data_IF_344074142048
#
_entry.id   IF_344074142048
#
_cell.length_a   1.000
_cell.length_b   1.000
_cell.length_c   1.000
_cell.angle_alpha   90.00
_cell.angle_beta   90.00
_cell.angle_gamma   90.00
#
_symmetry.space_group_name_H-M   'P 1'
#
loop_
_entity.id
_entity.type
_entity.pdbx_description
1 polymer ?
#
# COMPACT_ATOMS: atom_id res chain seq x y z
N UNK A 1 9.09 16.88 -15.37
CA UNK A 1 7.37 16.48 -16.43
C UNK A 1 6.48 17.07 -15.48
N UNK A 2 5.73 18.29 -16.46
CA UNK A 2 4.57 18.83 -15.65
C UNK A 2 3.52 17.68 -15.61
N UNK A 3 3.32 17.87 -13.71
CA UNK A 3 2.47 16.27 -13.17
C UNK A 3 1.07 17.02 -13.63
N UNK A 4 -0.05 16.75 -13.84
CA UNK A 4 -1.70 17.29 -13.81
C UNK A 4 -1.47 17.34 -12.26
N UNK A 5 -2.29 17.90 -11.53
CA UNK A 5 -2.73 18.21 -10.39
C UNK A 5 -3.88 17.30 -10.23
N UNK A 6 -4.14 16.17 -10.12
CA UNK A 6 -5.16 15.20 -9.71
C UNK A 6 -5.88 15.50 -8.30
N UNK A 7 -7.46 15.55 -8.82
CA UNK A 7 -8.20 15.68 -7.20
C UNK A 7 -8.45 14.52 -6.74
N UNK A 8 -8.53 13.23 -7.28
CA UNK A 8 -8.48 11.52 -6.37
C UNK A 8 -7.59 10.76 -7.88
N UNK A 9 -7.42 10.07 -6.83
CA UNK A 9 -6.01 8.36 -7.27
C UNK A 9 -7.17 7.33 -7.10
N UNK A 10 -7.21 6.45 -8.28
CA UNK A 10 -7.65 5.18 -8.51
C UNK A 10 -6.30 4.39 -7.64
N UNK A 11 -7.16 3.17 -7.07
CA UNK A 11 -6.70 1.92 -6.29
C UNK A 11 -5.11 1.56 -6.53
N UNK A 12 -5.20 1.15 -8.52
CA UNK A 12 -4.25 1.16 -8.25
C UNK A 12 -2.81 1.67 -8.86
N UNK A 13 -3.44 3.00 -9.27
CA UNK A 13 -2.15 4.19 -8.99
C UNK A 13 -2.18 4.48 -7.35
N UNK A 14 -2.35 4.08 -6.37
CA UNK A 14 -1.85 4.07 -4.66
C UNK A 14 -1.26 3.31 -5.05
N UNK A 15 -1.86 1.75 -5.16
CA UNK A 15 -0.49 0.55 -4.88
C UNK A 15 0.84 0.99 -5.60
N UNK A 16 1.05 0.97 -6.78
CA UNK A 16 2.12 1.45 -7.12
C UNK A 16 2.85 2.68 -6.71
N UNK A 17 1.83 3.87 -6.15
CA UNK A 17 2.48 5.00 -5.43
C UNK A 17 3.50 4.64 -4.19
N UNK A 18 2.53 3.75 -3.37
CA UNK A 18 2.73 3.70 -2.06
C UNK A 18 3.28 2.15 -2.18
N UNK A 19 3.80 1.55 -2.82
CA UNK A 19 4.50 0.09 -2.76
C UNK A 19 3.49 -0.45 -1.79
N UNK A 20 2.83 -0.65 -1.80
CA UNK A 20 1.59 -1.31 -0.72
C UNK A 20 0.75 -2.31 -1.53
N UNK A 21 0.70 -3.37 -1.29
CA UNK A 21 0.14 -4.85 -2.07
C UNK A 21 -1.67 -4.51 -2.25
N UNK A 22 -2.63 -4.25 -3.33
CA UNK A 22 -3.68 -4.29 -2.81
C UNK A 22 -4.68 -4.91 -1.69
N UNK A 23 -4.22 -6.28 -0.90
CA UNK A 23 -4.71 -6.46 0.36
C UNK A 23 -4.71 -5.28 2.05
N UNK A 24 -3.62 -4.54 1.53
CA UNK A 24 -3.13 -3.36 2.51
C UNK A 24 -3.58 -2.07 2.44
N UNK A 25 -4.35 -1.93 1.05
CA UNK A 25 -5.10 -1.00 0.49
C UNK A 25 -6.51 -1.48 0.94
N UNK A 26 -6.88 -2.29 0.80
CA UNK A 26 -8.47 -3.07 1.06
C UNK A 26 -8.44 -2.89 2.83
N UNK A 27 -7.29 -3.12 3.61
CA UNK A 27 -7.22 -2.88 5.01
C UNK A 27 -7.67 -2.18 5.61
N UNK A 28 -6.75 -0.97 4.89
CA UNK A 28 -6.42 0.21 5.50
C UNK A 28 -8.50 1.05 5.46
N UNK A 29 -9.14 0.36 4.16
CA UNK A 29 -10.51 1.25 3.69
C UNK A 29 -10.90 0.31 4.63
N UNK A 30 -10.98 -0.84 4.92
CA UNK A 30 -12.04 -2.12 5.46
C UNK A 30 -12.21 -1.34 7.08
N UNK A 31 -11.20 -0.97 7.82
CA UNK A 31 -10.86 -0.49 9.21
C UNK A 31 -10.97 1.29 8.95
N UNK A 32 -11.16 1.84 8.02
CA UNK A 32 -11.86 3.35 8.12
C UNK A 32 -10.58 4.12 8.32
N UNK A 33 -9.39 3.24 8.34
CA UNK A 33 -7.85 4.12 8.04
C UNK A 33 -8.01 4.79 6.99
N UNK A 34 -8.48 4.31 5.50
CA UNK A 34 -8.41 5.15 4.34
C UNK A 34 -9.77 5.59 3.89
N UNK A 35 -10.46 6.71 3.65
CA UNK A 35 -11.62 6.72 2.75
C UNK A 35 -11.59 6.31 1.55
N UNK A 36 -12.23 5.61 0.61
CA UNK A 36 -12.90 5.33 -0.25
C UNK A 36 -14.26 6.17 -0.80
N UNK A 37 -13.72 6.61 -2.32
CA UNK A 37 -15.18 7.38 -2.59
C UNK A 37 -14.86 6.82 -4.56
N UNK A 38 -16.45 7.38 -4.71
CA UNK A 38 -16.84 6.70 -5.96
C UNK A 38 -16.95 7.88 -6.73
N UNK A 39 -17.03 8.12 -8.45
CA UNK A 39 -17.23 8.82 -9.21
C UNK A 39 -18.74 9.19 -9.63
N UNK A 40 -19.59 9.82 -9.16
CA UNK A 40 -20.81 9.77 -9.37
C UNK A 40 -21.03 11.49 -10.61
N UNK A 41 -22.34 10.37 -11.52
CA UNK A 41 -22.64 11.93 -12.75
C UNK A 41 -23.63 11.16 -12.85
N UNK A 42 -24.77 12.65 -12.58
CA UNK A 42 -26.15 12.43 -12.72
C UNK A 42 -26.85 11.53 -11.82
N UNK A 43 -26.60 11.09 -10.67
CA UNK A 43 -27.38 10.52 -9.58
C UNK A 43 -28.19 11.39 -9.04
N UNK A 44 -29.39 11.04 -8.69
CA UNK A 44 -30.34 11.73 -7.46
C UNK A 44 -29.89 11.93 -6.32
N UNK A 45 -29.21 12.33 -5.62
CA UNK A 45 -29.17 12.49 -4.45
C UNK A 45 -30.06 13.24 -3.22
N UNK A 46 -30.60 12.81 -2.04
CA UNK A 46 -31.01 13.28 -1.09
C UNK A 46 -29.78 13.51 -0.18
N UNK A 47 -30.11 14.62 0.78
CA UNK A 47 -29.35 14.43 1.93
C UNK A 47 -30.47 15.34 2.89
N UNK A 48 -29.85 15.23 4.04
CA UNK A 48 -30.82 15.42 5.33
C UNK A 48 -30.25 14.70 6.94
N UNK A 49 -30.70 15.60 8.08
CA UNK A 49 -30.95 15.41 9.13
C UNK A 49 -31.53 14.18 9.86
N UNK A 50 -30.90 13.91 10.81
CA UNK A 50 -31.81 12.91 11.99
C UNK A 50 -32.24 13.87 12.79
N UNK A 51 -33.40 13.82 13.02
CA UNK A 51 -34.21 14.61 14.33
C UNK A 51 -35.06 14.07 15.22
N UNK A 52 -34.47 14.10 16.60
CA UNK A 52 -35.57 13.59 17.56
C UNK A 52 -36.58 14.53 17.55
N UNK A 53 -38.03 14.06 16.94
CA UNK A 53 -39.56 14.42 17.34
C UNK A 53 -39.86 14.34 18.44
N UNK A 54 -39.94 13.36 19.50
CA UNK A 54 -40.10 13.43 20.57
C UNK A 54 -38.94 12.02 21.52
N UNK A 55 -39.04 12.09 22.78
CA UNK A 55 -38.39 10.76 23.41
C UNK A 55 -37.97 9.70 22.85
N UNK A 56 -36.78 9.51 21.87
CA UNK A 56 -36.33 8.30 21.77
C UNK A 56 -37.14 7.58 19.81
N UNK A 57 -37.87 9.09 19.54
CA UNK A 57 -38.33 8.85 18.06
C UNK A 57 -37.72 9.83 17.29
N UNK A 58 -36.99 9.15 16.31
CA UNK A 58 -35.95 10.05 15.67
C UNK A 58 -37.15 9.81 14.10
N UNK A 59 -36.70 11.16 13.13
CA UNK A 59 -37.34 10.62 11.71
C UNK A 59 -36.13 11.61 11.15
N UNK A 60 -36.19 11.12 9.35
CA UNK A 60 -35.37 11.89 8.64
C UNK A 60 -35.96 12.95 8.29
N UNK A 61 -35.19 13.88 8.25
CA UNK A 61 -35.89 15.27 7.56
C UNK A 61 -34.89 15.73 6.79
N UNK A 62 -35.56 15.82 5.07
CA UNK A 62 -34.81 16.33 3.73
C UNK A 62 -34.65 17.83 3.67
N UNK A 63 -33.01 18.20 3.47
CA UNK A 63 -32.40 19.61 3.62
C UNK A 63 -32.57 19.70 1.80
N UNK A 64 -31.94 18.82 1.11
CA UNK A 64 -31.99 18.81 -0.05
C UNK A 64 -32.00 17.58 -1.09
N UNK A 65 -32.97 17.63 -2.25
CA UNK A 65 -32.76 16.73 -3.39
C UNK A 65 -32.79 17.15 -4.63
N UNK A 66 -31.54 16.77 -5.01
CA UNK A 66 -30.69 17.63 -6.33
C UNK A 66 -29.77 16.16 -7.09
N UNK A 67 -29.29 16.64 -8.03
CA UNK A 67 -28.56 15.87 -9.28
C UNK A 67 -27.25 16.40 -8.72
N UNK A 68 -26.49 14.99 -8.40
CA UNK A 68 -25.24 15.30 -7.66
C UNK A 68 -24.28 14.68 -9.25
N UNK A 69 -23.09 15.63 -8.94
CA UNK A 69 -22.23 15.50 -10.29
C UNK A 69 -20.49 15.41 -8.96
N UNK A 70 -19.96 14.26 -8.96
CA UNK A 70 -18.71 14.40 -8.50
C UNK A 70 -18.52 13.25 -7.20
N UNK A 71 -17.24 13.26 -6.31
CA UNK A 71 -17.04 12.49 -5.51
C UNK A 71 -17.67 12.55 -4.04
N UNK A 72 -18.15 11.04 -4.15
CA UNK A 72 -18.89 10.35 -2.71
C UNK A 72 -18.43 9.39 -2.00
N UNK A 73 -18.18 9.60 -0.40
CA UNK A 73 -17.04 8.70 -0.09
C UNK A 73 -18.32 7.52 0.69
N UNK A 74 -17.81 6.57 0.67
CA UNK A 74 -18.73 5.21 0.84
C UNK A 74 -18.41 5.06 2.34
N UNK A 75 -19.47 4.31 3.19
CA UNK A 75 -19.44 3.81 4.26
C UNK A 75 -17.97 2.67 4.34
N UNK A 76 -17.68 2.54 5.52
CA UNK A 76 -16.87 1.86 6.05
C UNK A 76 -17.00 -0.06 5.57
N UNK A 77 -18.50 0.04 5.85
CA UNK A 77 -19.20 -1.36 5.53
C UNK A 77 -19.06 -1.33 4.09
N UNK A 78 -19.27 -0.66 3.56
CA UNK A 78 -20.17 -1.01 2.31
C UNK A 78 -18.25 -1.27 1.15
N UNK A 79 -17.49 -0.36 1.86
CA UNK A 79 -15.93 -0.86 1.38
C UNK A 79 -15.83 -2.05 1.83
N UNK A 80 -16.15 -2.79 2.65
CA UNK A 80 -15.38 -3.92 3.13
C UNK A 80 -16.06 -5.04 1.63
N UNK A 81 -17.61 -4.97 1.93
CA UNK A 81 -17.70 -5.86 1.11
C UNK A 81 -17.65 -5.64 -0.38
N UNK A 82 -17.24 -4.73 -1.05
CA UNK A 82 -16.77 -4.36 -2.23
C UNK A 82 -15.62 -4.91 -2.55
N UNK A 83 -14.79 -4.76 -1.33
CA UNK A 83 -13.40 -5.28 -1.65
C UNK A 83 -13.28 -7.51 -1.53
N UNK A 84 -14.53 -7.47 -1.40
CA UNK A 84 -14.60 -9.10 -0.96
C UNK A 84 -15.37 -9.35 -2.13
N UNK A 85 -16.63 -8.92 -2.57
CA UNK A 85 -17.91 -8.99 -3.66
C UNK A 85 -17.58 -8.50 -5.11
N UNK A 86 -15.98 -7.62 -5.08
CA UNK A 86 -15.98 -7.12 -6.18
C UNK A 86 -17.41 -6.02 -6.76
N UNK A 87 -18.11 -6.05 -6.44
CA UNK A 87 -19.26 -5.27 -7.01
C UNK A 87 -20.13 -5.35 -5.90
N UNK A 88 -21.04 -3.68 -5.91
CA UNK A 88 -22.21 -3.73 -4.78
C UNK A 88 -23.06 -2.35 -5.27
N UNK A 89 -24.44 -2.78 -5.24
CA UNK A 89 -25.26 -1.42 -5.39
C UNK A 89 -25.28 -0.98 -4.26
N UNK A 90 -25.34 0.17 -4.25
CA UNK A 90 -25.11 1.11 -2.75
C UNK A 90 -26.61 2.41 -3.01
N UNK A 91 -27.07 2.10 -2.20
CA UNK A 91 -28.15 3.63 -2.02
C UNK A 91 -28.07 4.46 -0.79
N UNK A 92 -26.45 4.23 -0.21
CA UNK A 92 -26.33 5.23 1.30
C UNK A 92 -25.11 5.76 1.21
N UNK A 93 -24.75 6.48 0.91
CA UNK A 93 -22.94 7.07 1.16
C UNK A 93 -23.09 7.36 2.53
N UNK A 94 -21.67 7.82 2.97
CA UNK A 94 -21.09 8.42 4.03
C UNK A 94 -21.40 9.83 4.23
N UNK A 95 -21.85 9.83 5.29
CA UNK A 95 -22.58 11.43 5.89
C UNK A 95 -22.13 11.81 6.93
N UNK A 96 -21.73 12.81 7.85
CA UNK A 96 -21.83 13.46 8.67
C UNK A 96 -22.61 12.86 9.86
N UNK A 97 -22.00 12.73 11.53
CA UNK A 97 -22.92 12.04 12.05
C UNK A 97 -24.27 12.83 12.42
N UNK A 98 -25.08 12.67 12.92
CA UNK A 98 -26.30 12.78 12.73
C UNK A 98 -27.13 13.74 10.95
N UNK A 99 -26.56 13.27 10.36
CA UNK A 99 -26.90 13.27 9.08
C UNK A 99 -27.18 12.29 7.43
N UNK A 100 -27.54 11.96 6.85
CA UNK A 100 -27.58 10.72 5.67
C UNK A 100 -27.76 11.74 4.32
N UNK A 101 -27.40 10.66 3.38
CA UNK A 101 -27.18 10.83 2.11
C UNK A 101 -27.64 9.56 1.38
N UNK A 102 -28.56 9.62 0.70
CA UNK A 102 -29.61 8.35 0.46
C UNK A 102 -29.26 8.86 -1.63
N UNK A 103 -29.15 7.42 -1.88
CA UNK A 103 -29.89 7.78 -3.76
C UNK A 103 -30.82 7.41 -3.77
N UNK A 104 -31.72 8.68 -4.47
CA UNK A 104 -33.09 9.15 -4.62
C UNK A 104 -33.49 8.04 -5.80
N UNK A 105 -32.44 8.52 -7.47
CA UNK A 105 -32.80 7.77 -8.14
C UNK A 105 -31.34 7.62 -8.84
N UNK A 106 -30.87 6.33 -9.63
CA UNK A 106 -31.90 4.74 -9.33
C UNK A 106 -32.45 4.30 -8.09
N UNK A 107 -33.55 4.08 -8.25
CA UNK A 107 -34.41 3.57 -7.00
C UNK A 107 -33.83 2.51 -5.89
N UNK A 108 -32.97 1.27 -7.44
CA UNK A 108 -32.57 0.15 -6.62
C UNK A 108 -30.72 0.59 -6.47
N UNK A 109 -30.57 1.72 -6.48
CA UNK A 109 -29.52 1.82 -6.12
C UNK A 109 -28.02 2.15 -7.18
N UNK A 110 -27.14 2.46 -6.51
CA UNK A 110 -26.54 2.83 -8.20
C UNK A 110 -25.30 0.88 -7.75
N UNK A 111 -24.89 0.47 -8.94
CA UNK A 111 -23.88 -0.32 -9.08
C UNK A 111 -22.64 0.48 -9.16
N UNK A 112 -21.70 -0.15 -8.37
CA UNK A 112 -20.73 0.29 -8.29
C UNK A 112 -19.44 -1.27 -8.14
N UNK A 113 -18.65 -0.60 -9.21
CA UNK A 113 -17.25 -1.89 -8.88
C UNK A 113 -16.23 -1.33 -8.24
N UNK A 114 -15.56 -2.20 -7.91
CA UNK A 114 -14.08 -2.30 -6.85
C UNK A 114 -13.26 -1.11 -7.68
N UNK A 115 -13.03 -1.60 -9.27
CA UNK A 115 -11.97 -0.37 -9.71
C UNK A 115 -12.28 0.73 -10.30
N UNK A 116 -13.65 0.95 -9.91
CA UNK A 116 -14.24 2.56 -9.70
C UNK A 116 -13.90 3.15 -8.74
N UNK A 117 -13.38 2.63 -7.58
CA UNK A 117 -12.68 3.36 -6.81
C UNK A 117 -11.61 3.86 -6.73
N UNK A 118 -11.72 5.31 -6.12
CA UNK A 118 -10.69 6.24 -6.00
C UNK A 118 -10.42 6.61 -4.39
N UNK A 119 -9.34 6.96 -4.11
CA UNK A 119 -9.09 8.03 -3.15
C UNK A 119 -9.03 9.51 -3.15
N UNK A 120 -9.66 10.45 -2.66
CA UNK A 120 -9.80 11.90 -3.06
C UNK A 120 -8.05 12.11 -2.26
N UNK A 121 -7.37 13.36 -3.11
CA UNK A 121 -6.51 14.08 -2.29
C UNK A 121 -6.04 14.31 -0.75
N UNK A 122 -6.80 14.86 -0.68
CA UNK A 122 -6.80 15.22 1.07
C UNK A 122 -6.91 14.36 1.48
N UNK A 123 -7.62 12.59 1.39
CA UNK A 123 -7.46 11.37 2.04
C UNK A 123 -6.14 11.12 2.26
N UNK A 124 -5.80 10.62 0.49
CA UNK A 124 -4.48 10.15 0.15
C UNK A 124 -3.32 11.17 1.23
N UNK A 125 -3.33 12.36 1.10
CA UNK A 125 -2.28 13.26 1.56
C UNK A 125 -2.57 12.68 3.52
N UNK A 126 -3.41 13.14 3.46
CA UNK A 126 -3.97 12.41 5.56
C UNK A 126 -3.16 10.92 5.61
N UNK A 127 -3.45 9.74 4.57
CA UNK A 127 -3.43 8.84 4.84
C UNK A 127 -1.72 8.76 4.85
N UNK A 128 -0.82 9.57 3.95
CA UNK A 128 0.38 9.74 4.00
C UNK A 128 1.29 10.09 4.88
N UNK A 129 0.48 11.28 5.46
CA UNK A 129 1.27 11.78 6.51
C UNK A 129 1.08 10.95 7.91
N UNK A 130 -0.20 10.65 8.00
CA UNK A 130 -0.32 9.36 9.32
C UNK A 130 0.57 8.33 9.57
N UNK A 131 0.71 7.14 8.33
CA UNK A 131 1.42 6.21 7.82
C UNK A 131 2.53 6.31 7.51
N UNK A 132 2.94 7.35 6.84
CA UNK A 132 4.35 7.65 6.33
C UNK A 132 4.19 6.68 5.37
N UNK A 133 2.88 6.84 4.16
CA UNK A 133 3.15 6.04 2.85
C UNK A 133 2.89 7.43 1.98
N UNK A 134 3.46 8.65 2.67
CA UNK A 134 4.09 9.47 1.91
C UNK A 134 4.79 9.26 1.03
N UNK A 135 4.34 8.91 -0.46
CA UNK A 135 5.66 9.03 -1.65
C UNK A 135 6.82 9.81 -1.44
N UNK A 136 7.82 9.65 -0.66
CA UNK A 136 8.71 10.41 -0.50
C UNK A 136 8.90 10.26 -2.55
N UNK A 137 9.51 11.23 -2.95
CA UNK A 137 10.32 10.44 -4.26
C UNK A 137 11.42 9.70 -3.88
N UNK A 138 11.22 8.51 -3.38
CA UNK A 138 12.46 7.32 -3.14
C UNK A 138 12.42 7.13 -4.79
N UNK A 139 13.15 7.45 -5.76
CA UNK A 139 14.12 7.57 -5.75
C UNK A 139 15.06 6.95 -4.35
N UNK A 140 14.47 6.26 -4.09
CA UNK A 140 14.92 4.99 -3.45
C UNK A 140 14.18 3.99 -4.07
N UNK A 141 14.71 4.01 -5.35
CA UNK A 141 15.28 2.41 -5.99
C UNK A 141 16.45 1.90 -5.20
N UNK A 142 16.08 1.04 -4.35
CA UNK A 142 17.31 0.49 -3.50
C UNK A 142 18.11 0.27 -4.97
N UNK A 143 18.80 0.81 -5.07
CA UNK A 143 20.23 0.99 -6.07
C UNK A 143 20.80 0.37 -5.20
N UNK A 144 21.19 -1.32 -5.49
CA UNK A 144 22.61 -2.11 -5.46
C UNK A 144 23.04 -1.58 -6.01
N UNK A 145 24.24 -0.74 -5.55
CA UNK A 145 25.54 -0.07 -6.68
C UNK A 145 26.80 -0.96 -5.65
N UNK A 146 27.07 -2.00 -6.59
CA UNK A 146 28.89 -2.72 -5.56
C UNK A 146 29.81 -1.95 -6.33
N UNK A 147 31.03 -2.02 -5.69
CA UNK A 147 32.54 -1.16 -5.78
C UNK A 147 33.44 -2.16 -5.21
N UNK A 148 34.49 -1.99 -5.85
CA UNK A 148 35.68 -2.69 -5.27
C UNK A 148 35.45 -4.30 -5.15
N UNK A 149 34.83 -4.61 -6.05
CA UNK A 149 34.40 -5.98 -5.91
C UNK A 149 33.87 -6.65 -4.72
N UNK A 150 32.39 -6.54 -4.66
CA UNK A 150 31.55 -6.15 -3.41
C UNK A 150 31.92 -5.61 -2.24
N UNK A 151 33.70 -5.16 -1.86
CA UNK A 151 34.02 -4.70 -0.93
C UNK A 151 33.21 -3.35 0.26
N UNK A 152 32.39 -2.89 -1.04
CA UNK A 152 31.18 -1.55 -0.94
C UNK A 152 30.31 -2.04 -1.57
N UNK A 153 28.98 -1.79 -0.61
CA UNK A 153 28.09 -1.92 -1.13
C UNK A 153 26.94 -0.76 -0.51
N UNK A 154 26.21 0.06 -1.45
CA UNK A 154 25.56 0.78 -1.41
C UNK A 154 24.27 0.67 -1.92
N UNK A 155 23.18 0.64 -0.90
CA UNK A 155 21.65 0.24 -0.63
C UNK A 155 20.75 1.28 -0.08
N UNK A 156 20.32 2.19 -0.80
CA UNK A 156 19.42 2.96 -0.72
C UNK A 156 20.73 4.20 -0.29
N UNK A 157 20.30 4.54 1.40
CA UNK A 157 20.74 5.35 2.26
C UNK A 157 21.74 4.70 3.05
N UNK A 158 22.26 3.56 2.39
CA UNK A 158 23.15 2.79 3.67
C UNK A 158 24.52 2.42 2.83
N UNK A 159 25.52 2.53 3.33
CA UNK A 159 26.82 1.78 2.66
C UNK A 159 27.37 0.82 3.66
N UNK A 160 27.99 -0.44 3.01
CA UNK A 160 28.32 -1.90 3.94
C UNK A 160 29.87 -1.87 3.61
N UNK A 161 30.82 -1.68 4.28
CA UNK A 161 31.78 -1.94 4.24
C UNK A 161 32.02 -3.79 4.17
N UNK A 162 32.20 -4.39 3.78
CA UNK A 162 32.65 -5.86 3.69
C UNK A 162 33.76 -6.49 3.65
N UNK A 163 34.09 -7.18 4.62
CA UNK A 163 35.43 -8.33 4.81
C UNK A 163 35.23 -9.05 3.80
N UNK A 164 36.70 -9.78 3.40
CA UNK A 164 36.53 -10.30 2.13
C UNK A 164 36.02 -11.69 1.78
N UNK A 165 35.30 -12.24 3.13
CA UNK A 165 34.14 -13.34 3.18
C UNK A 165 33.35 -12.97 3.22
N UNK A 166 32.57 -11.91 3.72
CA UNK A 166 31.69 -11.41 3.26
C UNK A 166 30.73 -10.52 1.88
N UNK A 167 32.04 -9.82 1.27
CA UNK A 167 31.60 -9.64 0.04
C UNK A 167 31.65 -11.03 -1.17
N UNK A 168 32.23 -11.95 -1.00
CA UNK A 168 32.03 -12.71 -1.83
C UNK A 168 30.78 -14.06 -1.59
N UNK A 169 29.93 -13.53 -0.13
CA UNK A 169 28.75 -14.13 0.30
C UNK A 169 27.84 -13.45 -0.39
N UNK A 170 27.86 -11.99 -0.61
CA UNK A 170 27.20 -11.01 -1.60
C UNK A 170 26.89 -11.20 -2.76
N UNK A 171 28.70 -11.46 -3.22
CA UNK A 171 28.90 -11.91 -4.69
C UNK A 171 27.36 -12.97 -5.43
N UNK A 172 28.00 -14.55 -4.32
CA UNK A 172 27.22 -15.44 -4.78
C UNK A 172 25.99 -15.41 -5.16
N UNK A 173 25.14 -14.75 -3.69
CA UNK A 173 23.93 -14.34 -3.76
C UNK A 173 23.18 -13.20 -4.92
N UNK A 174 24.43 -12.37 -5.63
CA UNK A 174 23.85 -11.67 -6.30
C UNK A 174 23.90 -12.40 -7.65
N UNK A 175 24.62 -13.02 -8.23
CA UNK A 175 24.93 -13.92 -9.73
C UNK A 175 23.83 -14.92 -9.43
N UNK A 176 23.34 -15.45 -8.11
CA UNK A 176 22.11 -16.42 -8.19
C UNK A 176 20.61 -15.63 -8.56
N UNK A 177 20.97 -14.64 -8.26
CA UNK A 177 19.61 -13.72 -8.11
C UNK A 177 19.59 -13.24 -9.53
N UNK A 178 20.97 -12.75 -10.36
CA UNK A 178 20.90 -12.87 -11.64
C UNK A 178 20.43 -13.91 -12.29
N UNK A 179 20.70 -14.78 -12.32
CA UNK A 179 20.51 -16.23 -13.07
C UNK A 179 18.91 -16.62 -12.64
N UNK A 180 17.74 -15.44 -11.70
CA UNK A 180 16.64 -16.07 -11.70
C UNK A 180 16.52 -16.58 -10.58
N UNK A 181 17.23 -17.31 -9.63
CA UNK A 181 17.58 -18.04 -8.89
C UNK A 181 18.00 -17.19 -7.22
N UNK A 182 16.93 -16.45 -6.60
CA UNK A 182 17.42 -15.69 -5.70
C UNK A 182 17.74 -15.94 -4.67
N UNK A 183 17.24 -17.76 -3.88
CA UNK A 183 17.12 -18.35 -2.68
C UNK A 183 17.66 -19.26 -2.49
N UNK A 184 18.98 -19.00 -1.62
CA UNK A 184 20.28 -20.46 -1.86
C UNK A 184 20.23 -20.52 -0.36
N UNK A 185 21.11 -21.76 -0.22
CA UNK A 185 21.16 -22.39 1.04
C UNK A 185 22.13 -22.23 1.60
N UNK A 186 21.88 -21.32 2.91
CA UNK A 186 23.00 -20.43 3.45
C UNK A 186 23.88 -21.32 4.04
N UNK A 187 24.20 -22.57 4.11
CA UNK A 187 25.43 -23.57 4.55
C UNK A 187 26.17 -23.45 2.84
N UNK A 188 25.35 -23.82 1.98
CA UNK A 188 26.18 -23.96 0.47
C UNK A 188 27.08 -22.37 0.37
N UNK A 189 26.08 -21.67 0.72
CA UNK A 189 27.11 -20.23 0.50
C UNK A 189 28.10 -20.29 1.18
N UNK A 190 27.80 -20.25 2.40
CA UNK A 190 29.10 -20.28 3.70
C UNK A 190 30.38 -21.24 3.05
N UNK A 191 29.94 -21.94 2.47
CA UNK A 191 31.13 -22.92 2.32
C UNK A 191 31.83 -22.80 0.79
N UNK A 192 31.00 -22.14 -0.10
CA UNK A 192 31.01 -21.88 -1.48
C UNK A 192 32.18 -20.43 -0.93
N UNK A 193 31.70 -19.60 -0.42
CA UNK A 193 32.44 -18.83 0.07
C UNK A 193 34.15 -18.64 0.62
N UNK A 194 34.38 -19.79 1.43
CA UNK A 194 35.54 -20.55 2.13
C UNK A 194 34.99 -19.53 3.76
N UNK A 195 33.85 -19.59 4.01
CA UNK A 195 33.50 -19.57 5.53
C UNK A 195 34.25 -20.39 6.33
N UNK A 196 34.35 -20.02 7.86
CA UNK A 196 34.05 -20.97 8.93
C UNK A 196 32.96 -20.91 9.93
N UNK A 197 32.26 -19.43 8.91
CA UNK A 197 31.05 -19.85 9.83
C UNK A 197 29.78 -20.52 9.65
N UNK A 198 28.90 -21.25 10.46
CA UNK A 198 28.04 -22.04 10.30
C UNK A 198 26.28 -21.29 9.77
N UNK A 199 26.68 -20.25 10.28
CA UNK A 199 25.37 -18.93 10.05
C UNK A 199 26.19 -17.89 9.76
N UNK A 200 25.66 -17.15 8.68
CA UNK A 200 25.21 -15.77 8.25
C UNK A 200 24.98 -14.60 8.92
N UNK A 201 24.64 -15.25 10.20
CA UNK A 201 24.31 -13.83 11.21
C UNK A 201 25.91 -13.42 11.77
N UNK A 202 26.41 -14.76 12.08
CA UNK A 202 27.28 -14.83 13.03
C UNK A 202 28.72 -14.18 12.19
N UNK A 203 28.68 -14.17 10.78
CA UNK A 203 29.50 -13.98 9.29
C UNK A 203 29.16 -12.32 9.29
N UNK A 204 28.00 -12.00 9.47
CA UNK A 204 27.73 -10.65 9.27
C UNK A 204 27.40 -9.15 10.57
N UNK A 205 27.44 -10.06 11.73
CA UNK A 205 27.20 -9.86 13.49
C UNK A 205 28.01 -8.11 12.91
N UNK A 206 29.09 -7.83 12.26
CA UNK A 206 29.98 -6.61 12.59
C UNK A 206 29.62 -5.84 11.73
N UNK A 207 28.06 -6.40 10.84
CA UNK A 207 27.68 -5.18 9.90
C UNK A 207 26.57 -4.87 10.39
N UNK A 208 26.25 -3.33 11.14
CA UNK A 208 24.83 -2.94 11.46
C UNK A 208 23.78 -3.08 10.33
N UNK A 209 22.43 -3.22 11.25
CA UNK A 209 21.47 -3.93 9.84
C UNK A 209 21.59 -4.52 9.01
N UNK A 210 22.62 -5.60 8.74
CA UNK A 210 22.85 -6.39 7.51
C UNK A 210 21.66 -7.14 7.26
N UNK A 211 20.81 -7.19 8.07
CA UNK A 211 19.20 -7.86 7.68
C UNK A 211 18.69 -6.70 6.44
N UNK A 212 18.98 -5.62 5.79
CA UNK A 212 18.53 -4.60 4.95
C UNK A 212 18.90 -5.27 3.79
N UNK A 213 20.73 -6.03 3.54
CA UNK A 213 21.22 -6.46 2.79
C UNK A 213 20.82 -7.58 2.03
N UNK A 214 20.47 -8.76 3.28
CA UNK A 214 20.39 -9.94 3.04
C UNK A 214 19.02 -10.58 3.89
N UNK A 215 18.35 -11.18 2.96
CA UNK A 215 16.76 -11.84 3.76
C UNK A 215 16.75 -13.13 3.50
N UNK A 216 16.34 -13.63 5.19
CA UNK A 216 16.17 -15.00 5.05
C UNK A 216 14.46 -15.53 4.69
N UNK A 217 14.54 -16.47 4.79
CA UNK A 217 13.05 -17.20 4.97
C UNK A 217 13.22 -18.08 6.05
N UNK A 218 14.01 -17.82 6.92
CA UNK A 218 13.87 -18.74 8.40
C UNK A 218 14.12 -20.08 8.26
N UNK A 219 13.83 -20.87 7.21
CA UNK A 219 14.32 -21.97 6.48
C UNK A 219 15.73 -22.77 6.24
N UNK A 220 16.32 -21.51 6.63
CA UNK A 220 18.42 -21.90 6.05
C UNK A 220 18.75 -21.15 4.65
N UNK A 221 17.12 -20.66 4.22
CA UNK A 221 18.01 -20.41 2.79
C UNK A 221 18.10 -18.17 3.26
N UNK A 222 18.91 -17.77 2.03
CA UNK A 222 19.24 -16.29 1.75
C UNK A 222 19.67 -16.22 0.63
N UNK A 223 19.02 -14.81 0.57
CA UNK A 223 18.97 -13.90 -0.79
C UNK A 223 19.66 -12.46 -0.81
N UNK A 224 19.51 -12.00 -1.77
CA UNK A 224 20.20 -9.79 -1.50
C UNK A 224 18.89 -9.69 -1.73
N UNK A 225 18.47 -8.48 -0.84
CA UNK A 225 17.20 -7.80 -0.31
C UNK A 225 17.49 -6.73 -1.79
N UNK A 226 17.21 -7.00 -2.73
CA UNK A 226 16.96 -6.15 -3.91
C UNK A 226 16.34 -6.61 -4.96
N UNK A 227 15.19 -5.98 -5.58
CA UNK A 227 14.48 -5.85 -6.78
C UNK A 227 15.32 -6.01 -8.37
N UNK A 228 14.99 -7.22 -9.02
CA UNK A 228 15.50 -7.32 -10.23
C UNK A 228 14.37 -7.22 -10.98
N UNK A 229 14.67 -6.39 -11.63
CA UNK A 229 13.86 -5.75 -13.13
C UNK A 229 13.86 -7.48 -14.33
#
# INVERSE_FOLDING_TARGET
MASIEKDYFALDELEERWEVPQRDLAYLAENGLLKVSVRLYGAQLEHGSYEEIDEGQWCSIPDEQAPFHGLQDLRTHDAYRLFHEGALRIDRFEAPKDRYCVVLRPEDGILIRKEELVVRREERDRAEAKHGLAGTRRTSEIVFEQRHDFSEIILGDRTFMLGQIQARVVRILHDAAMRGVPWQHGKAVLAEAGSSCTRLSDLFKTQPEWRRLIQSDRRGRYRLNIRFF
#
